data_IF_661959943402
#
_entry.id   IF_661959943402
#
_cell.length_a   1.000
_cell.length_b   1.000
_cell.length_c   1.000
_cell.angle_alpha   90.00
_cell.angle_beta   90.00
_cell.angle_gamma   90.00
#
_symmetry.space_group_name_H-M   'P 1'
#
loop_
_entity.id
_entity.type
_entity.pdbx_description
1 polymer ?
#
# COMPACT_ATOMS: atom_id res chain seq x y z
N UNK A 1 13.25 -3.85 10.08
CA UNK A 1 11.92 -3.36 9.19
C UNK A 1 11.57 -2.18 9.37
N UNK A 2 11.85 -0.86 8.66
CA UNK A 2 11.53 0.40 8.72
C UNK A 2 9.95 0.52 7.49
N UNK A 3 8.95 0.79 8.43
CA UNK A 3 7.92 1.38 7.19
C UNK A 3 7.62 2.66 7.48
N UNK A 4 7.44 3.51 6.97
CA UNK A 4 6.99 4.90 6.83
C UNK A 4 4.87 4.76 5.93
N UNK A 5 4.09 5.32 6.90
CA UNK A 5 2.81 5.21 6.47
C UNK A 5 2.72 6.46 6.07
N UNK A 6 1.47 6.78 5.27
CA UNK A 6 1.14 8.21 4.70
C UNK A 6 -0.87 7.43 4.51
N UNK A 7 -1.59 7.96 5.22
CA UNK A 7 -2.86 7.57 5.49
C UNK A 7 -3.98 8.97 4.54
N UNK A 8 -4.55 7.93 3.68
CA UNK A 8 -5.32 8.43 2.38
C UNK A 8 -7.19 8.49 3.06
N UNK A 9 -7.73 9.77 3.05
CA UNK A 9 -9.04 9.44 4.08
C UNK A 9 -10.15 9.97 3.49
N UNK A 10 -11.33 9.42 3.40
CA UNK A 10 -12.46 9.68 2.51
C UNK A 10 -13.36 10.69 3.90
N UNK A 11 -13.72 11.55 3.22
CA UNK A 11 -15.21 12.16 3.97
C UNK A 11 -15.96 11.88 4.68
N UNK A 12 -16.13 10.66 4.12
CA UNK A 12 -17.55 9.67 5.10
C UNK A 12 -16.51 8.87 6.19
N UNK A 13 -14.77 8.67 5.91
CA UNK A 13 -14.15 8.04 7.03
C UNK A 13 -14.32 9.14 8.22
N UNK A 14 -14.32 10.33 7.62
CA UNK A 14 -13.59 11.10 9.10
C UNK A 14 -14.86 11.09 10.01
N UNK A 15 -16.08 10.22 10.20
CA UNK A 15 -17.01 10.71 11.21
C UNK A 15 -16.61 8.93 12.17
N UNK A 16 -15.70 8.91 12.01
CA UNK A 16 -15.38 7.20 12.77
C UNK A 16 -14.12 7.26 13.76
N UNK A 17 -13.48 8.71 13.49
CA UNK A 17 -12.10 8.93 14.25
C UNK A 17 -11.97 10.11 14.11
N UNK A 18 -10.75 10.71 14.92
CA UNK A 18 -10.66 12.43 14.85
C UNK A 18 -9.19 12.39 14.20
N UNK A 19 -8.83 13.46 13.27
CA UNK A 19 -7.31 13.26 12.28
C UNK A 19 -6.68 13.68 13.39
N UNK A 20 -6.84 14.38 14.66
CA UNK A 20 -5.99 14.53 15.63
C UNK A 20 -5.20 13.44 16.00
N UNK A 21 -5.41 12.35 16.09
CA UNK A 21 -5.24 10.64 16.65
C UNK A 21 -4.45 9.96 15.81
N UNK A 22 -4.16 10.13 14.31
CA UNK A 22 -3.58 10.38 12.93
C UNK A 22 -2.16 10.85 13.59
N UNK A 23 -0.85 10.23 14.11
CA UNK A 23 0.44 10.78 13.89
C UNK A 23 0.99 10.02 12.91
N UNK A 24 0.58 10.09 11.64
CA UNK A 24 1.61 10.33 10.20
C UNK A 24 0.84 10.99 8.78
N UNK A 25 1.15 11.37 8.14
CA UNK A 25 0.92 12.40 7.26
C UNK A 25 -0.69 11.86 6.81
N UNK A 26 -1.88 12.88 6.62
CA UNK A 26 -3.35 12.36 6.80
C UNK A 26 -3.48 12.97 5.45
N UNK A 27 -4.14 12.58 4.38
CA UNK A 27 -4.37 13.04 2.89
C UNK A 27 -6.27 13.02 2.69
N UNK A 28 -6.41 14.06 2.28
CA UNK A 28 -8.00 13.94 1.85
C UNK A 28 -8.29 14.34 0.72
N UNK A 29 -9.50 14.66 -0.17
CA UNK A 29 -9.53 15.37 -1.03
C UNK A 29 -9.34 16.54 -1.19
N UNK A 30 -9.51 17.30 0.22
CA UNK A 30 -9.18 18.99 -0.30
C UNK A 30 -7.52 18.96 -0.32
N UNK A 31 -6.70 17.99 0.25
CA UNK A 31 -5.59 18.33 -0.09
C UNK A 31 -5.22 17.96 -1.80
N UNK A 32 -5.25 17.80 -2.26
CA UNK A 32 -5.33 16.72 -3.82
C UNK A 32 -5.56 18.68 -4.44
N UNK A 33 -6.69 19.38 -4.16
CA UNK A 33 -6.83 20.52 -5.10
C UNK A 33 -6.05 21.52 -4.53
N UNK A 34 -5.66 21.24 -2.87
CA UNK A 34 -4.61 22.12 -2.30
C UNK A 34 -2.97 22.49 -2.96
N UNK A 35 -2.61 21.15 -3.28
CA UNK A 35 -1.24 20.95 -4.14
C UNK A 35 -1.87 21.62 -5.77
N UNK A 36 -2.50 21.14 -6.20
CA UNK A 36 -2.51 21.82 -8.01
C UNK A 36 -3.29 23.23 -7.97
N UNK A 37 -2.27 23.83 -8.15
CA UNK A 37 -2.99 25.37 -8.34
C UNK A 37 -2.38 25.58 -10.09
N UNK A 38 -1.71 25.22 -10.49
CA UNK A 38 -0.91 25.20 -12.29
C UNK A 38 -0.56 23.93 -12.76
N UNK A 39 -0.59 24.03 -13.89
CA UNK A 39 -0.39 22.66 -14.83
C UNK A 39 0.44 21.79 -14.30
N UNK A 40 1.69 22.54 -14.26
CA UNK A 40 2.95 22.21 -13.86
C UNK A 40 3.12 21.73 -12.44
N UNK A 41 2.08 21.89 -11.30
CA UNK A 41 2.30 20.96 -10.00
C UNK A 41 2.13 19.43 -9.79
N UNK A 42 2.55 18.91 -8.85
CA UNK A 42 2.35 17.84 -8.72
C UNK A 42 0.61 17.15 -8.57
N UNK A 43 0.45 16.07 -8.64
CA UNK A 43 -1.21 15.63 -8.76
C UNK A 43 -0.80 14.86 -7.42
N UNK A 44 -1.41 15.04 -6.36
CA UNK A 44 -1.46 14.42 -5.23
C UNK A 44 -1.69 12.80 -4.74
N UNK A 45 -2.59 12.30 -6.11
CA UNK A 45 -3.00 11.10 -6.43
C UNK A 45 -1.70 10.48 -7.04
N UNK A 46 -0.98 10.67 -8.07
CA UNK A 46 0.26 9.79 -8.69
C UNK A 46 1.16 10.15 -8.37
N UNK A 47 1.52 10.98 -7.32
CA UNK A 47 3.07 11.26 -6.39
C UNK A 47 2.13 10.16 -5.24
N UNK A 48 1.00 9.61 -4.62
CA UNK A 48 0.76 8.92 -3.45
C UNK A 48 1.51 7.00 -4.49
N UNK A 49 0.62 7.14 -5.47
CA UNK A 49 0.57 6.09 -6.32
C UNK A 49 2.18 5.53 -6.29
N UNK A 50 3.31 6.90 -6.63
CA UNK A 50 4.51 6.40 -7.05
C UNK A 50 5.17 6.56 -5.58
N UNK A 51 5.13 6.72 -4.36
CA UNK A 51 5.68 6.82 -3.57
C UNK A 51 4.94 5.66 -2.78
N UNK A 52 4.10 4.75 -2.97
CA UNK A 52 3.40 3.12 -1.84
C UNK A 52 4.19 2.27 -3.07
N UNK A 53 4.98 1.34 -2.18
CA UNK A 53 5.41 0.40 -2.15
C UNK A 53 3.85 -0.83 -2.25
N UNK A 54 3.14 -0.83 -1.82
CA UNK A 54 1.93 -1.53 -1.02
C UNK A 54 0.72 -0.54 -0.76
N UNK A 55 -0.83 -1.06 -1.34
CA UNK A 55 -1.38 -0.13 -0.84
C UNK A 55 -2.59 -1.29 0.44
N UNK A 56 -2.88 -0.54 1.46
CA UNK A 56 -4.00 -1.52 1.82
C UNK A 56 -5.34 -0.48 2.06
N UNK A 57 -6.14 -0.82 1.96
CA UNK A 57 -7.81 -0.46 2.00
C UNK A 57 -8.46 -0.86 3.30
N UNK A 58 -8.41 -0.33 4.57
CA UNK A 58 -8.80 -0.68 5.63
C UNK A 58 -9.82 0.32 6.72
N UNK A 59 -10.86 0.28 6.88
CA UNK A 59 -11.18 -0.34 6.22
C UNK A 59 -12.16 -0.24 4.66
N UNK A 60 -12.08 -1.15 4.04
CA UNK A 60 -12.85 -1.01 2.89
C UNK A 60 -14.85 -0.92 2.80
N UNK A 61 -15.61 -0.04 3.06
CA UNK A 61 -16.76 0.09 2.90
C UNK A 61 -17.63 -0.60 1.74
N UNK A 62 -18.52 -0.66 1.47
CA UNK A 62 -19.52 -1.31 0.23
C UNK A 62 -19.65 -0.12 -0.78
N UNK A 63 -19.47 1.27 -0.59
CA UNK A 63 -19.58 2.20 -1.36
C UNK A 63 -18.39 2.39 -2.27
N UNK A 64 -17.11 2.48 -1.85
CA UNK A 64 -16.08 2.68 -2.18
C UNK A 64 -15.03 1.44 -2.71
N UNK A 65 -16.02 -0.18 -2.38
CA UNK A 65 -16.15 -1.17 -2.97
C UNK A 65 -16.62 -1.11 -4.50
N UNK A 66 -18.12 -0.68 -4.24
CA UNK A 66 -18.62 -0.48 -5.75
C UNK A 66 -18.37 0.59 -6.75
N UNK A 67 -17.84 1.48 -6.00
CA UNK A 67 -16.62 2.21 -6.82
C UNK A 67 -15.84 2.09 -7.28
N UNK A 68 -14.59 1.38 -6.61
CA UNK A 68 -13.38 0.62 -7.46
C UNK A 68 -13.76 -0.49 -8.71
N UNK A 69 -14.73 -1.26 -8.54
CA UNK A 69 -15.09 -2.23 -9.11
C UNK A 69 -15.97 -1.30 -10.22
N UNK A 70 -16.61 -0.67 -10.43
CA UNK A 70 -16.93 0.16 -11.79
C UNK A 70 -16.17 0.72 -12.21
N UNK A 71 -14.94 1.52 -11.25
CA UNK A 71 -13.89 2.31 -11.80
C UNK A 71 -14.33 3.70 -11.84
N UNK A 72 -15.03 4.22 -11.24
CA UNK A 72 -15.54 5.47 -10.50
C UNK A 72 -14.14 5.98 -9.86
N UNK A 73 -13.37 7.01 -9.92
CA UNK A 73 -12.65 7.98 -9.42
C UNK A 73 -12.71 9.55 -9.19
N UNK A 74 -14.09 9.76 -7.95
CA UNK A 74 -14.43 10.93 -7.79
C UNK A 74 -13.94 11.15 -6.42
N UNK A 75 -12.61 10.73 -5.60
CA UNK A 75 -12.39 11.10 -4.41
C UNK A 75 -10.92 10.70 -4.79
N UNK A 76 -10.04 11.59 -3.51
CA UNK A 76 -8.76 10.75 -3.15
C UNK A 76 -8.33 9.67 -3.54
N UNK A 77 -9.25 8.94 -2.54
CA UNK A 77 -8.63 7.63 -2.68
C UNK A 77 -8.60 6.49 -3.63
N UNK A 78 -9.95 6.84 -4.36
CA UNK A 78 -10.42 6.01 -5.47
C UNK A 78 -9.49 6.42 -6.85
N UNK A 79 -9.30 7.88 -7.10
CA UNK A 79 -7.95 8.08 -7.90
C UNK A 79 -6.63 7.37 -7.51
N UNK A 80 -6.21 7.26 -6.72
CA UNK A 80 -5.44 6.52 -6.46
C UNK A 80 -5.19 5.25 -6.92
N UNK A 81 -6.48 4.37 -6.37
CA UNK A 81 -6.84 2.92 -7.00
C UNK A 81 -6.92 3.11 -8.40
N UNK A 82 -7.54 3.63 -9.13
CA UNK A 82 -7.78 3.58 -10.40
C UNK A 82 -6.47 4.37 -11.17
N UNK A 83 -5.51 4.73 -10.93
CA UNK A 83 -4.53 4.84 -11.37
C UNK A 83 -2.97 3.77 -10.56
N UNK A 84 -3.68 2.71 -10.07
CA UNK A 84 -2.52 1.70 -9.26
C UNK A 84 -1.79 1.30 -10.65
N UNK A 85 -0.67 0.84 -9.82
CA UNK A 85 0.56 -0.27 -10.66
C UNK A 85 -0.41 -1.36 -9.86
N UNK A 86 -0.69 -2.19 -11.22
CA UNK A 86 -1.01 -3.33 -10.64
C UNK A 86 0.25 -4.77 -10.48
N UNK A 87 1.39 -4.26 -10.62
CA UNK A 87 2.64 -5.11 -10.41
C UNK A 87 2.92 -4.36 -9.10
N UNK A 88 2.23 -3.71 -8.15
CA UNK A 88 2.52 -3.31 -6.75
C UNK A 88 1.33 -3.93 -5.64
N UNK A 89 1.30 -4.83 -4.90
CA UNK A 89 0.49 -5.57 -3.71
C UNK A 89 -0.77 -4.38 -3.43
N UNK A 90 -1.51 -4.72 -3.41
CA UNK A 90 -3.16 -3.85 -3.33
C UNK A 90 -3.43 -4.78 -2.20
N UNK A 91 -3.83 -4.24 -0.96
CA UNK A 91 -4.89 -5.28 -0.45
C UNK A 91 -6.29 -4.87 0.22
N UNK A 92 -7.19 -5.41 0.07
CA UNK A 92 -8.49 -4.71 0.94
C UNK A 92 -9.11 -5.48 1.53
N UNK A 93 -9.72 -4.60 2.29
CA UNK A 93 -9.97 -5.41 3.69
C UNK A 93 -12.07 -4.85 3.99
N UNK A 94 -12.83 -5.58 3.59
CA UNK A 94 -13.89 -5.06 3.21
C UNK A 94 -14.99 -5.25 5.35
N UNK A 95 -15.54 -4.02 4.99
CA UNK A 95 -16.27 -3.78 6.36
C UNK A 95 -17.48 -3.26 6.07
N UNK A 96 -18.40 -4.24 6.67
CA UNK A 96 -20.02 -3.45 6.19
C UNK A 96 -21.21 -4.63 7.35
N UNK A 97 -22.27 -4.05 7.56
CA UNK A 97 -23.30 -5.00 7.68
C UNK A 97 -23.63 -6.11 7.45
N UNK A 98 -23.60 -7.27 7.54
CA UNK A 98 -24.02 -8.47 7.42
C UNK A 98 -24.98 -8.51 6.21
N UNK A 99 -25.91 -7.75 6.40
CA UNK A 99 -26.99 -7.75 4.99
C UNK A 99 -26.05 -7.07 4.02
N UNK A 100 -25.58 -6.38 3.73
CA UNK A 100 -24.53 -5.72 2.62
C UNK A 100 -23.68 -6.52 2.49
N UNK A 101 -23.05 -7.95 3.12
CA UNK A 101 -22.08 -8.61 2.94
C UNK A 101 -22.60 -9.97 2.16
N UNK A 102 -24.03 -10.14 2.77
CA UNK A 102 -24.55 -11.17 2.21
C UNK A 102 -25.63 -11.02 0.74
N UNK A 103 -25.25 -9.29 0.42
CA UNK A 103 -26.16 -8.91 -0.89
C UNK A 103 -25.16 -9.70 -2.19
N UNK A 104 -25.98 -9.75 -3.19
CA UNK A 104 -25.08 -10.81 -4.22
C UNK A 104 -24.23 -9.81 -5.00
N UNK A 105 -24.50 -8.24 -5.00
CA UNK A 105 -23.72 -7.67 -5.41
C UNK A 105 -21.98 -7.56 -4.82
N UNK A 106 -22.10 -7.79 -3.44
CA UNK A 106 -20.65 -7.46 -3.12
C UNK A 106 -19.86 -8.62 -3.03
N UNK A 107 -20.44 -9.77 -3.59
CA UNK A 107 -19.73 -11.29 -3.38
C UNK A 107 -19.06 -11.01 -5.42
N UNK A 108 -19.78 -10.49 -5.95
CA UNK A 108 -19.68 -10.06 -7.62
C UNK A 108 -18.49 -8.94 -7.60
N UNK A 109 -18.51 -8.05 -6.76
CA UNK A 109 -17.78 -6.85 -6.40
C UNK A 109 -16.53 -7.54 -6.07
N UNK A 110 -16.52 -8.27 -5.12
CA UNK A 110 -15.10 -8.80 -4.33
C UNK A 110 -14.46 -9.86 -5.47
N UNK A 111 -15.36 -10.61 -6.35
CA UNK A 111 -14.65 -11.35 -7.12
C UNK A 111 -13.96 -10.54 -8.28
N UNK A 112 -14.21 -9.56 -8.71
CA UNK A 112 -14.22 -8.88 -9.56
C UNK A 112 -12.77 -7.82 -9.08
N UNK A 113 -12.16 -7.36 -7.37
CA UNK A 113 -11.26 -6.95 -7.43
C UNK A 113 -10.30 -7.91 -7.41
N UNK A 114 -10.71 -9.09 -6.42
CA UNK A 114 -9.87 -10.10 -6.47
C UNK A 114 -9.37 -10.97 -8.34
N UNK A 115 -9.97 -10.89 -9.51
CA UNK A 115 -9.77 -10.60 -10.89
C UNK A 115 -8.60 -9.54 -10.89
N UNK A 116 -8.68 -7.93 -10.36
CA UNK A 116 -7.75 -7.87 -10.38
C UNK A 116 -6.23 -7.97 -10.89
N UNK A 117 -5.98 -8.71 -9.40
CA UNK A 117 -4.72 -9.14 -9.10
C UNK A 117 -4.47 -8.63 -7.00
N UNK A 118 -5.93 -8.30 -7.00
CA UNK A 118 -6.03 -7.16 -5.46
C UNK A 118 -6.12 -8.71 -4.42
N UNK A 119 -5.70 -8.31 -3.16
CA UNK A 119 -5.40 -9.50 -2.31
C UNK A 119 -6.73 -9.10 -1.28
N UNK A 120 -7.65 -9.95 -1.44
CA UNK A 120 -8.61 -9.51 -0.05
C UNK A 120 -8.37 -9.76 1.37
N UNK A 121 -8.46 -9.46 2.21
CA UNK A 121 -8.40 -9.40 3.65
C UNK A 121 -10.07 -9.85 3.78
N UNK A 122 -10.27 -11.19 4.20
CA UNK A 122 -11.58 -11.63 4.21
C UNK A 122 -12.54 -11.01 5.72
N UNK A 123 -13.39 -10.35 5.56
CA UNK A 123 -14.40 -10.23 7.11
C UNK A 123 -14.41 -11.56 7.92
N UNK A 124 -14.37 -10.85 8.84
CA UNK A 124 -15.02 -11.61 10.41
C UNK A 124 -16.03 -11.82 10.48
N UNK A 125 -16.42 -12.92 11.31
CA UNK A 125 -17.81 -12.93 11.91
C UNK A 125 -17.25 -12.85 13.59
N UNK A 126 -18.42 -11.83 13.83
CA UNK A 126 -18.82 -10.95 15.39
C UNK A 126 -20.13 -11.24 15.80
N UNK A 127 -19.76 -11.38 16.81
CA UNK A 127 -21.22 -11.48 17.67
C UNK A 127 -21.67 -9.87 18.19
N UNK A 128 -23.12 -9.78 17.45
CA UNK A 128 -23.54 -8.22 17.81
C UNK A 128 -24.29 -9.02 19.08
N UNK A 129 -24.39 -7.25 19.35
CA UNK A 129 -25.20 -7.10 21.16
C UNK A 129 -26.46 -7.67 20.92
N UNK A 130 -27.11 -7.94 20.20
CA UNK A 130 -28.33 -8.61 20.11
C UNK A 130 -28.43 -9.77 19.91
N UNK A 131 -27.47 -10.93 20.03
CA UNK A 131 -27.05 -12.28 19.89
C UNK A 131 -26.91 -12.76 18.66
N UNK A 132 -27.35 -11.96 17.69
CA UNK A 132 -26.76 -12.68 16.43
C UNK A 132 -25.54 -12.13 15.42
N UNK A 133 -24.75 -13.90 14.99
CA UNK A 133 -24.17 -13.52 14.31
C UNK A 133 -23.52 -13.51 13.42
N UNK A 134 -22.80 -12.47 12.73
CA UNK A 134 -22.65 -11.78 11.45
C UNK A 134 -21.85 -12.13 10.86
N UNK A 135 -21.44 -12.12 9.65
CA UNK A 135 -19.95 -11.74 9.11
C UNK A 135 -20.34 -10.25 8.10
N UNK A 136 -18.99 -10.08 8.57
CA UNK A 136 -18.79 -8.50 7.79
C UNK A 136 -17.92 -7.53 8.14
N UNK A 137 -17.74 -7.79 9.89
CA UNK A 137 -16.36 -7.00 10.56
C UNK A 137 -15.48 -7.55 10.12
N UNK A 138 -14.66 -5.91 9.74
CA UNK A 138 -13.05 -6.05 9.49
C UNK A 138 -12.59 -7.09 10.12
N UNK A 139 -11.09 -7.77 8.98
CA UNK A 139 -10.32 -8.06 9.97
C UNK A 139 -9.58 -7.69 10.88
N UNK A 140 -9.05 -8.29 11.99
CA UNK A 140 -8.48 -7.70 13.23
C UNK A 140 -6.55 -7.16 12.54
N UNK A 141 -6.90 -5.67 13.07
CA UNK A 141 -5.89 -5.52 13.05
C UNK A 141 -3.98 -6.16 12.76
N UNK A 142 -4.07 -6.99 13.63
CA UNK A 142 -2.76 -8.19 13.87
C UNK A 142 -2.46 -8.84 12.68
N UNK A 143 -3.86 -9.60 12.07
CA UNK A 143 -4.37 -10.14 10.86
C UNK A 143 -3.67 -9.38 9.44
N UNK A 144 -4.30 -8.16 9.03
CA UNK A 144 -4.14 -7.20 8.16
C UNK A 144 -2.18 -6.94 8.59
N UNK A 145 -1.51 -6.48 9.83
CA UNK A 145 -0.46 -6.35 9.42
C UNK A 145 0.37 -7.43 9.39
N UNK A 146 -0.02 -8.83 9.42
CA UNK A 146 0.78 -10.15 9.38
C UNK A 146 0.71 -9.81 8.01
N UNK A 147 -0.46 -10.03 6.82
CA UNK A 147 -0.66 -9.96 5.86
C UNK A 147 0.49 -9.21 5.15
N UNK A 148 0.29 -7.86 5.56
CA UNK A 148 1.37 -7.25 4.97
C UNK A 148 2.65 -7.12 5.29
N UNK A 149 3.18 -8.16 6.08
CA UNK A 149 4.78 -7.97 6.44
C UNK A 149 5.02 -9.18 5.31
N UNK A 150 4.52 -10.24 5.44
CA UNK A 150 4.70 -11.63 4.02
C UNK A 150 4.87 -10.73 2.48
N UNK A 151 4.02 -9.73 2.45
CA UNK A 151 4.09 -9.44 0.93
C UNK A 151 5.30 -8.56 0.75
N UNK A 152 5.05 -7.90 2.01
CA UNK A 152 6.92 -6.57 1.78
C UNK A 152 8.04 -7.93 1.98
N UNK A 153 8.19 -9.02 2.76
CA UNK A 153 9.42 -9.74 2.69
C UNK A 153 9.71 -10.07 1.77
N UNK A 154 8.31 -10.92 1.00
CA UNK A 154 8.33 -11.28 -0.52
C UNK A 154 9.72 -10.70 -1.26
N UNK A 155 9.17 -8.92 -1.16
CA UNK A 155 9.75 -8.11 -2.57
C UNK A 155 11.09 -8.44 -1.84
N UNK A 156 11.42 -8.00 -1.06
CA UNK A 156 12.71 -7.79 -0.45
C UNK A 156 13.66 -9.03 -0.70
N UNK A 157 13.25 -10.20 -0.67
CA UNK A 157 13.94 -11.20 -1.47
C UNK A 157 14.05 -11.28 -2.81
N UNK A 158 12.57 -11.10 -3.70
CA UNK A 158 12.57 -10.84 -5.04
C UNK A 158 13.08 -10.09 -5.81
N UNK A 159 13.56 -8.70 -4.96
CA UNK A 159 14.65 -7.69 -5.19
C UNK A 159 15.90 -8.09 -5.50
N UNK A 160 16.67 -9.06 -4.48
CA UNK A 160 18.12 -9.80 -4.32
C UNK A 160 18.05 -10.80 -5.44
N UNK A 161 16.68 -11.27 -5.72
CA UNK A 161 17.20 -12.46 -6.67
C UNK A 161 16.98 -12.10 -8.51
N UNK A 162 18.30 -11.29 -8.47
CA UNK A 162 18.85 -11.29 -9.83
C UNK A 162 20.08 -12.21 -9.82
N UNK A 163 19.76 -12.65 -10.07
CA UNK A 163 21.23 -14.45 -10.28
C UNK A 163 21.78 -13.86 -11.41
N UNK A 164 22.85 -12.87 -11.46
CA UNK A 164 23.40 -12.79 -12.65
C UNK A 164 24.42 -13.84 -13.10
N UNK A 165 23.87 -15.00 -13.42
CA UNK A 165 24.76 -16.37 -14.08
C UNK A 165 26.10 -15.77 -14.98
N UNK A 166 27.02 -15.90 -13.90
CA UNK A 166 28.53 -15.32 -14.15
C UNK A 166 29.39 -16.51 -14.50
N UNK A 167 28.83 -17.13 -15.19
CA UNK A 167 28.67 -18.27 -15.29
C UNK A 167 29.31 -18.89 -17.39
N UNK A 168 28.98 -17.82 -18.19
CA UNK A 168 29.24 -17.77 -19.31
C UNK A 168 30.29 -17.37 -20.49
N UNK A 169 31.31 -17.23 -19.03
CA UNK A 169 32.44 -16.33 -19.00
C UNK A 169 33.86 -17.35 -18.39
N UNK A 170 33.67 -18.66 -17.94
CA UNK A 170 34.63 -19.29 -17.17
C UNK A 170 35.22 -20.29 -18.32
N UNK A 171 36.19 -21.16 -18.40
CA UNK A 171 36.66 -22.20 -19.22
C UNK A 171 36.28 -23.76 -18.25
N UNK A 172 35.49 -24.81 -18.90
CA UNK A 172 34.94 -25.68 -17.97
C UNK A 172 35.64 -26.42 -16.84
N UNK A 173 36.92 -26.46 -16.75
CA UNK A 173 37.28 -26.89 -15.70
C UNK A 173 37.39 -26.51 -14.21
N UNK A 174 36.77 -25.39 -13.89
CA UNK A 174 36.98 -25.31 -12.05
C UNK A 174 35.44 -24.56 -11.45
N UNK A 175 34.36 -25.71 -12.69
CA UNK A 175 32.90 -25.83 -11.73
C UNK A 175 33.32 -26.35 -10.72
N UNK A 176 33.22 -26.53 -8.89
CA UNK A 176 33.19 -27.42 -7.48
C UNK A 176 31.62 -27.54 -7.34
N UNK A 177 31.39 -28.58 -6.75
CA UNK A 177 30.22 -28.94 -6.54
C UNK A 177 29.79 -28.76 -5.10
N UNK A 178 28.39 -27.95 -4.48
CA UNK A 178 28.20 -27.92 -3.65
C UNK A 178 28.51 -26.71 -2.65
N UNK A 179 27.75 -26.72 -1.27
CA UNK A 179 27.02 -25.66 -0.99
C UNK A 179 27.28 -24.46 -0.48
N UNK A 180 26.38 -23.48 -0.82
CA UNK A 180 26.77 -22.38 0.23
C UNK A 180 25.78 -21.96 0.37
N UNK A 181 25.77 -21.49 2.08
CA UNK A 181 24.60 -20.94 2.34
C UNK A 181 24.88 -19.47 3.32
N UNK A 182 24.72 -18.21 2.44
CA UNK A 182 24.53 -16.98 2.61
C UNK A 182 23.56 -16.42 3.71
N UNK A 183 23.60 -15.89 4.60
CA UNK A 183 22.65 -15.08 6.00
C UNK A 183 23.78 -13.56 6.31
N UNK A 184 22.92 -12.92 6.31
CA UNK A 184 22.72 -11.71 5.73
C UNK A 184 23.90 -10.32 5.77
N UNK A 185 23.93 -9.65 5.12
CA UNK A 185 24.47 -8.20 5.63
C UNK A 185 23.42 -6.65 5.50
N UNK A 186 22.64 -6.40 6.01
CA UNK A 186 22.35 -5.57 6.25
C UNK A 186 23.60 -3.77 5.98
N UNK A 187 23.32 -3.09 5.51
CA UNK A 187 24.28 -1.58 5.24
C UNK A 187 23.88 -0.51 5.84
N UNK A 188 23.85 0.19 6.73
CA UNK A 188 23.43 1.14 7.13
C UNK A 188 23.37 2.26 6.35
N UNK A 189 23.28 3.08 6.01
CA UNK A 189 23.05 4.20 5.24
C UNK A 189 24.33 5.03 5.67
N UNK A 190 25.08 5.84 4.76
CA UNK A 190 26.27 6.87 4.91
C UNK A 190 25.72 7.60 5.40
N UNK A 191 26.43 8.64 6.55
CA UNK A 191 26.46 9.32 7.18
C UNK A 191 25.58 11.12 6.28
N UNK A 192 25.36 12.37 6.57
CA UNK A 192 25.39 13.35 6.04
C UNK A 192 26.34 13.82 6.47
N UNK A 193 27.23 14.36 5.61
CA UNK A 193 28.05 15.41 6.02
C UNK A 193 28.24 16.71 4.91
N UNK A 194 28.88 17.82 5.47
CA UNK A 194 28.44 19.14 6.06
C UNK A 194 28.41 20.39 4.75
N UNK A 195 27.27 21.06 5.39
CA UNK A 195 27.52 23.04 5.08
C UNK A 195 28.70 23.60 4.77
N UNK A 196 29.06 23.70 3.38
CA UNK A 196 30.07 24.71 3.78
C UNK A 196 29.62 26.32 3.93
N UNK A 197 30.49 26.79 4.99
CA UNK A 197 30.20 28.06 5.58
C UNK A 197 31.40 28.89 4.66
N UNK A 198 30.47 30.13 4.16
CA UNK A 198 31.35 31.59 3.43
C UNK A 198 32.56 31.67 3.10
N UNK A 199 33.22 31.66 2.02
CA UNK A 199 33.95 32.93 2.01
C UNK A 199 34.19 33.41 0.02
N UNK A 200 33.91 35.14 0.53
CA UNK A 200 34.04 36.15 -0.21
C UNK A 200 34.61 36.01 -1.42
N UNK A 201 34.05 37.08 -2.59
CA UNK A 201 34.69 37.95 -3.41
C UNK A 201 35.27 37.48 -4.68
N UNK A 202 34.56 37.58 -6.09
CA UNK A 202 35.24 39.02 -6.47
C UNK A 202 34.18 40.07 -7.47
N UNK A 203 34.17 40.99 -7.71
CA UNK A 203 33.81 41.98 -8.75
C UNK A 203 34.27 41.73 -9.76
N UNK A 204 34.40 42.07 -11.44
CA UNK A 204 33.57 43.19 -11.73
C UNK A 204 32.34 43.76 -12.24
#
# INVERSE_FOLDING_TARGET
MRVEVRVVTTEHAKHFYRSEDILVPLYSDTDEWQMWKQKSDPVLHIELRRWADVMVIAPLDANTLAKIANGFCDNLLTCVVRAWDRKKPLLFCPAMNTAMWEHPITAQQVEQLTGFGYTEIPCIIKKLACGDEGRGAMAEVATILEKVKVLVSEKETSAELTVVNWTDSLPAKQQVKSPFMVLPTYRDPPESDPTPSDTKQDTP
#
